data_IF_780491334648
#
_entry.id   IF_780491334648
#
_cell.length_a   1.000
_cell.length_b   1.000
_cell.length_c   1.000
_cell.angle_alpha   90.00
_cell.angle_beta   90.00
_cell.angle_gamma   90.00
#
_symmetry.space_group_name_H-M   'P 1'
#
loop_
_entity.id
_entity.type
_entity.pdbx_description
1 polymer ?
#
# COMPACT_ATOMS: atom_id res chain seq x y z
N UNK A 1 -29.12 32.27 -21.28
CA UNK A 1 -27.65 32.93 -20.17
C UNK A 1 -26.90 31.95 -20.25
N UNK A 2 -25.92 31.38 -20.73
CA UNK A 2 -24.99 30.24 -20.12
C UNK A 2 -23.92 30.72 -19.98
N UNK A 3 -23.69 30.41 -18.71
CA UNK A 3 -22.91 30.97 -17.83
C UNK A 3 -21.09 31.55 -18.35
N UNK A 4 -20.19 32.39 -18.43
CA UNK A 4 -18.59 32.77 -18.36
C UNK A 4 -18.42 31.80 -18.60
N UNK A 5 -18.77 30.79 -17.48
CA UNK A 5 -17.51 29.59 -17.24
C UNK A 5 -17.37 28.41 -18.30
N UNK A 6 -18.84 28.15 -19.16
CA UNK A 6 -18.71 27.45 -20.30
C UNK A 6 -17.58 27.77 -21.11
N UNK A 7 -17.16 28.84 -21.34
CA UNK A 7 -16.61 29.06 -22.43
C UNK A 7 -14.69 29.08 -21.74
N UNK A 8 -14.82 29.25 -20.61
CA UNK A 8 -13.38 29.13 -19.93
C UNK A 8 -13.03 27.61 -19.85
N UNK A 9 -13.88 26.83 -20.02
CA UNK A 9 -14.06 25.47 -20.07
C UNK A 9 -13.86 24.47 -21.11
N UNK A 10 -14.12 25.39 -21.99
CA UNK A 10 -14.15 24.87 -23.28
C UNK A 10 -13.08 24.91 -24.13
N UNK A 11 -11.90 26.57 -23.44
CA UNK A 11 -10.52 26.67 -23.77
C UNK A 11 -9.62 26.16 -23.03
N UNK A 12 -9.87 24.81 -22.42
CA UNK A 12 -8.96 24.34 -20.96
C UNK A 12 -8.47 22.95 -21.95
N UNK A 13 -6.72 23.00 -21.73
CA UNK A 13 -6.24 22.24 -22.17
C UNK A 13 -6.58 20.63 -21.64
N UNK A 14 -7.03 20.99 -20.46
CA UNK A 14 -7.73 19.62 -19.88
C UNK A 14 -8.68 19.23 -19.55
N UNK A 15 -9.22 19.68 -20.64
CA UNK A 15 -11.10 19.16 -21.05
C UNK A 15 -11.59 19.31 -22.42
N UNK A 16 -11.04 18.25 -22.97
CA UNK A 16 -11.64 17.72 -24.20
C UNK A 16 -12.81 16.67 -24.65
N UNK A 17 -14.01 17.32 -25.10
CA UNK A 17 -15.10 16.74 -25.43
C UNK A 17 -15.65 16.61 -23.64
N UNK A 18 -16.27 15.51 -23.41
CA UNK A 18 -17.03 14.64 -21.88
C UNK A 18 -15.32 14.69 -21.37
N UNK A 19 -14.64 14.91 -21.41
CA UNK A 19 -13.57 13.82 -20.85
C UNK A 19 -12.58 14.75 -19.90
N UNK A 20 -12.25 14.79 -18.73
CA UNK A 20 -11.27 15.95 -18.03
C UNK A 20 -10.37 15.04 -17.25
N UNK A 21 -8.68 15.94 -18.14
CA UNK A 21 -7.99 15.03 -17.42
C UNK A 21 -6.96 15.83 -16.44
N UNK A 22 -7.02 15.27 -15.14
CA UNK A 22 -6.18 15.54 -14.04
C UNK A 22 -4.66 14.43 -13.76
N UNK A 23 -4.25 15.62 -14.05
CA UNK A 23 -2.52 15.12 -14.00
C UNK A 23 -2.25 15.97 -12.68
N UNK A 24 -2.00 14.57 -11.47
CA UNK A 24 -1.99 14.34 -10.18
C UNK A 24 -0.29 14.30 -10.17
N UNK A 25 0.69 15.16 -10.16
CA UNK A 25 1.76 15.01 -9.82
C UNK A 25 1.66 15.39 -8.20
N UNK A 26 3.09 14.40 -7.55
CA UNK A 26 2.84 14.38 -6.09
C UNK A 26 3.43 15.39 -4.82
N UNK A 27 4.17 16.14 -5.89
CA UNK A 27 5.57 17.12 -5.48
C UNK A 27 5.08 18.55 -5.93
N UNK A 28 4.02 19.24 -6.53
CA UNK A 28 3.65 20.76 -6.81
C UNK A 28 2.29 20.59 -5.23
N UNK A 29 2.54 21.53 -4.76
CA UNK A 29 1.43 21.90 -3.83
C UNK A 29 1.26 20.73 -2.65
N UNK A 30 2.18 20.38 -2.50
CA UNK A 30 2.65 19.15 -1.04
C UNK A 30 2.37 19.58 0.19
N UNK A 31 1.77 19.31 1.10
CA UNK A 31 0.62 20.14 2.65
C UNK A 31 1.68 18.81 3.34
N UNK A 32 1.97 18.27 3.03
CA UNK A 32 2.49 17.00 4.04
C UNK A 32 3.70 16.29 3.43
N UNK A 33 4.66 16.38 4.31
CA UNK A 33 5.94 15.74 4.05
C UNK A 33 6.61 14.85 4.94
N UNK A 34 6.74 13.33 4.22
CA UNK A 34 7.01 12.14 4.75
C UNK A 34 8.44 11.64 4.84
N UNK A 35 9.31 11.74 5.62
CA UNK A 35 10.52 11.40 5.94
C UNK A 35 10.54 9.83 6.59
N UNK A 36 11.69 9.24 5.73
CA UNK A 36 11.89 8.07 6.30
C UNK A 36 13.68 8.08 6.21
N UNK A 37 14.02 7.86 7.86
CA UNK A 37 15.57 7.83 8.00
C UNK A 37 16.05 9.18 7.58
N UNK A 38 17.15 9.82 7.23
CA UNK A 38 18.14 10.59 6.78
C UNK A 38 17.67 11.25 5.65
N UNK A 39 16.80 10.38 4.75
CA UNK A 39 16.47 10.66 2.97
C UNK A 39 16.12 11.71 3.04
N UNK A 40 15.84 12.31 2.09
CA UNK A 40 14.80 13.75 0.97
C UNK A 40 12.95 12.64 1.73
N UNK A 41 12.49 13.87 1.97
CA UNK A 41 11.20 13.48 2.40
C UNK A 41 10.40 12.87 1.15
N UNK A 42 9.13 12.32 1.07
CA UNK A 42 8.12 12.14 0.08
C UNK A 42 7.04 13.35 0.31
N UNK A 43 7.26 14.29 -0.98
CA UNK A 43 6.09 15.24 -0.87
C UNK A 43 4.47 14.19 -0.64
N UNK A 44 3.45 14.97 0.30
CA UNK A 44 2.30 14.14 -0.31
C UNK A 44 1.44 14.98 0.12
N UNK A 45 -0.13 14.71 -0.63
CA UNK A 45 -1.39 15.75 0.00
C UNK A 45 -1.94 14.89 1.23
N UNK A 46 -2.41 16.14 2.32
CA UNK A 46 -3.00 15.74 3.06
C UNK A 46 -4.74 15.21 2.58
N UNK A 47 -5.19 16.02 2.07
CA UNK A 47 -6.62 15.24 1.27
C UNK A 47 -6.25 14.37 1.00
N UNK A 48 -5.89 13.47 0.04
CA UNK A 48 -5.44 12.45 -0.81
C UNK A 48 -5.28 10.95 0.06
N UNK A 49 -4.16 11.83 0.97
CA UNK A 49 -4.15 10.30 2.43
C UNK A 49 -5.37 10.35 3.07
N UNK A 50 -6.29 11.12 3.58
CA UNK A 50 -7.43 11.48 4.38
C UNK A 50 -8.47 10.42 3.78
N UNK A 51 -8.53 10.97 2.56
CA UNK A 51 -9.36 10.30 1.52
C UNK A 51 -9.16 8.60 1.01
N UNK A 52 -7.95 8.30 1.07
CA UNK A 52 -7.86 7.21 0.74
C UNK A 52 -6.88 6.26 1.94
N UNK A 53 -6.21 6.91 2.81
CA UNK A 53 -5.71 6.59 3.72
C UNK A 53 -5.41 6.84 4.77
N UNK A 54 -7.13 6.85 5.57
CA UNK A 54 -7.40 7.74 6.70
C UNK A 54 -7.04 7.79 8.08
N UNK A 55 -5.98 6.44 8.49
CA UNK A 55 -5.58 6.09 9.55
C UNK A 55 -4.00 6.67 9.31
N UNK A 56 -3.28 7.35 8.16
CA UNK A 56 -2.19 7.66 8.20
C UNK A 56 -1.72 8.46 8.57
N UNK A 57 -2.43 9.91 8.61
CA UNK A 57 -2.21 11.04 9.24
C UNK A 57 -2.58 11.03 11.03
N UNK A 58 -3.69 10.04 11.23
CA UNK A 58 -4.31 10.53 12.44
C UNK A 58 -3.20 9.61 13.22
N UNK A 59 -2.43 7.92 12.93
CA UNK A 59 -1.61 7.66 13.41
C UNK A 59 -0.33 8.27 14.18
N UNK A 60 -0.02 9.50 13.24
CA UNK A 60 1.36 10.30 13.56
C UNK A 60 0.69 11.51 14.20
N UNK A 61 -0.39 11.73 14.99
CA UNK A 61 -1.01 12.48 15.81
C UNK A 61 -1.77 13.44 15.12
N UNK A 62 -1.79 13.44 13.54
CA UNK A 62 -2.22 14.65 12.71
C UNK A 62 -3.61 14.46 12.35
N UNK A 63 -4.24 15.01 13.20
CA UNK A 63 -5.72 15.03 12.98
C UNK A 63 -6.33 16.04 11.76
N UNK A 64 -7.18 16.21 10.82
CA UNK A 64 -7.89 16.95 10.21
C UNK A 64 -8.58 17.29 10.77
N UNK A 65 -8.65 18.23 11.50
CA UNK A 65 -9.62 19.63 12.31
C UNK A 65 -8.86 21.06 11.86
N UNK A 66 -9.84 21.50 11.15
CA UNK A 66 -9.40 22.87 10.72
C UNK A 66 -8.49 23.66 11.05
N UNK A 67 -7.07 22.97 10.74
CA UNK A 67 -5.68 23.42 10.60
C UNK A 67 -5.91 24.74 9.00
N UNK A 68 -6.03 25.64 8.83
CA UNK A 68 -4.91 26.37 7.89
C UNK A 68 -3.37 25.74 8.00
N UNK A 69 -2.80 25.60 7.14
CA UNK A 69 -1.41 25.14 7.22
C UNK A 69 -0.77 26.46 7.06
N UNK A 70 -0.40 26.99 8.31
CA UNK A 70 0.33 27.45 7.89
C UNK A 70 2.00 27.67 7.60
N UNK A 71 2.25 26.04 7.92
CA UNK A 71 3.57 25.34 7.65
C UNK A 71 2.98 23.71 7.29
N UNK A 72 3.90 23.65 6.02
CA UNK A 72 3.84 22.35 6.10
C UNK A 72 3.60 21.05 7.03
N UNK A 73 3.25 20.08 7.04
CA UNK A 73 3.24 19.20 7.92
C UNK A 73 4.52 17.91 8.09
N UNK A 74 4.95 17.45 9.03
CA UNK A 74 5.82 16.71 9.17
C UNK A 74 5.42 15.38 9.45
N UNK A 75 5.83 14.19 8.58
CA UNK A 75 5.36 13.16 8.92
C UNK A 75 6.59 12.17 9.38
N UNK A 76 7.18 11.57 10.68
CA UNK A 76 8.01 10.58 10.64
C UNK A 76 7.71 8.88 9.94
N UNK A 77 8.01 8.49 9.52
CA UNK A 77 7.63 6.63 8.98
C UNK A 77 9.48 6.18 9.65
N UNK A 78 8.58 5.33 11.04
CA UNK A 78 9.89 4.24 11.58
C UNK A 78 9.93 2.82 10.80
N UNK A 79 8.13 2.29 10.84
CA UNK A 79 7.84 1.34 11.00
C UNK A 79 7.59 0.51 9.40
N UNK A 80 8.57 1.11 8.30
CA UNK A 80 8.42 1.04 6.99
C UNK A 80 9.85 1.15 6.19
N UNK A 81 10.06 0.34 5.62
CA UNK A 81 11.11 0.46 4.54
C UNK A 81 11.04 1.80 3.46
N UNK A 82 11.61 2.43 3.14
CA UNK A 82 11.71 3.68 2.22
C UNK A 82 10.76 3.36 0.64
N UNK A 83 11.10 1.88 0.31
CA UNK A 83 11.03 1.75 -1.02
C UNK A 83 9.05 0.88 -0.63
N UNK A 84 8.92 0.69 0.37
CA UNK A 84 7.23 0.36 0.81
C UNK A 84 6.59 1.28 0.96
N UNK A 85 6.94 2.67 1.31
CA UNK A 85 6.52 3.91 1.58
C UNK A 85 6.15 4.79 0.41
N UNK A 86 7.05 4.34 -0.85
CA UNK A 86 7.07 4.74 -1.80
C UNK A 86 6.04 4.29 -2.86
N UNK A 87 6.10 3.33 -2.62
CA UNK A 87 4.96 2.06 -3.34
C UNK A 87 3.43 2.18 -2.58
N UNK A 88 3.60 2.37 -1.17
CA UNK A 88 2.24 2.51 -0.73
C UNK A 88 1.43 4.29 -1.50
N UNK A 89 2.13 5.26 -1.12
CA UNK A 89 2.39 6.37 -1.91
C UNK A 89 1.40 6.01 -3.42
N UNK A 90 2.48 5.66 -4.20
CA UNK A 90 1.93 5.25 -5.44
C UNK A 90 0.73 4.50 -5.69
N UNK A 91 0.25 3.34 -4.54
CA UNK A 91 -1.35 2.75 -4.47
C UNK A 91 -2.04 3.85 -3.92
N UNK A 92 -1.66 4.58 -3.28
CA UNK A 92 -2.91 6.01 -2.91
C UNK A 92 -3.32 7.05 -4.16
N UNK A 93 -2.27 6.55 -4.25
CA UNK A 93 -2.75 8.08 -5.44
C UNK A 93 -3.37 7.48 -6.95
N UNK A 94 -3.16 6.29 -7.29
CA UNK A 94 -3.36 5.72 -8.69
C UNK A 94 -3.88 5.12 -8.62
N UNK A 95 -4.52 3.90 -7.25
CA UNK A 95 -5.27 2.71 -7.14
C UNK A 95 -4.65 1.66 -7.68
N UNK A 96 -3.26 1.77 -8.34
CA UNK A 96 -2.69 0.67 -8.67
C UNK A 96 -1.38 0.27 -7.82
N UNK A 97 -1.14 -1.27 -8.49
CA UNK A 97 -0.21 -2.02 -7.97
C UNK A 97 1.75 -1.06 -8.32
N UNK A 98 2.25 -0.77 -7.18
CA UNK A 98 3.80 -0.02 -7.92
C UNK A 98 4.43 -1.57 -8.75
N UNK A 99 5.02 -0.81 -9.85
CA UNK A 99 5.81 -1.79 -10.21
C UNK A 99 6.91 -2.24 -9.73
N UNK A 100 7.11 -2.74 -9.04
CA UNK A 100 8.51 -3.19 -8.17
C UNK A 100 9.58 -4.01 -9.24
N UNK A 101 10.23 -3.13 -9.96
CA UNK A 101 11.30 -3.53 -11.08
C UNK A 101 12.74 -4.09 -9.79
N UNK A 102 13.06 -4.87 -10.49
CA UNK A 102 14.27 -5.47 -10.42
C UNK A 102 15.04 -6.24 -8.63
N UNK A 103 13.19 -6.58 -8.40
CA UNK A 103 13.14 -7.52 -7.29
C UNK A 103 12.56 -9.00 -7.73
N UNK A 104 13.09 -10.38 -6.96
CA UNK A 104 12.54 -11.36 -7.31
C UNK A 104 12.96 -12.05 -5.63
N UNK A 105 11.96 -13.25 -5.93
CA UNK A 105 11.77 -14.42 -5.15
C UNK A 105 11.71 -13.49 -3.71
N UNK A 106 12.51 -13.78 -2.98
CA UNK A 106 12.13 -12.87 -1.01
C UNK A 106 11.83 -11.71 -1.31
N UNK A 107 12.89 -11.06 -2.06
CA UNK A 107 12.38 -9.64 -1.99
C UNK A 107 11.11 -9.00 -2.45
N UNK A 108 10.53 -9.45 -3.87
CA UNK A 108 9.59 -9.15 -4.06
C UNK A 108 8.52 -10.17 -3.13
N UNK A 109 8.30 -10.85 -2.30
CA UNK A 109 7.54 -11.06 -1.65
C UNK A 109 7.56 -10.30 -0.31
N UNK A 110 8.66 -10.04 0.33
CA UNK A 110 9.05 -8.94 1.29
C UNK A 110 8.18 -7.40 0.85
N UNK A 111 8.65 -7.18 -0.31
CA UNK A 111 7.50 -6.14 -0.44
C UNK A 111 6.21 -6.11 -0.49
N UNK A 112 5.21 -6.59 -0.63
CA UNK A 112 4.16 -7.01 -0.97
C UNK A 112 3.57 -7.35 0.78
N UNK A 113 4.17 -7.87 1.29
CA UNK A 113 4.21 -8.55 2.82
C UNK A 113 3.94 -6.66 3.18
N UNK A 114 5.23 -6.06 3.27
CA UNK A 114 5.33 -4.45 3.73
C UNK A 114 4.27 -4.19 3.70
N UNK A 115 3.67 -3.68 2.14
CA UNK A 115 2.74 -2.66 1.64
C UNK A 115 1.38 -3.49 2.20
N UNK A 116 1.58 -4.37 2.14
CA UNK A 116 -0.21 -5.32 3.31
C UNK A 116 -0.71 -4.49 4.26
N UNK A 117 0.65 -4.83 5.05
CA UNK A 117 0.99 -4.37 6.33
C UNK A 117 0.54 -2.92 6.56
N UNK A 118 1.03 -2.42 5.83
CA UNK A 118 0.98 -0.36 5.44
C UNK A 118 -0.29 -0.56 5.28
N UNK A 119 -1.05 -0.89 4.36
CA UNK A 119 -2.39 -1.19 3.84
C UNK A 119 -3.20 -0.95 4.99
N UNK A 120 -3.75 -2.28 5.82
CA UNK A 120 -3.89 -2.79 7.20
C UNK A 120 -3.98 -1.43 8.15
N UNK A 121 -2.68 -1.16 8.41
CA UNK A 121 -2.17 -0.32 9.19
C UNK A 121 -3.11 1.17 9.29
N UNK A 122 -3.00 1.75 7.71
CA UNK A 122 -2.73 3.26 7.32
C UNK A 122 -4.60 3.03 7.24
N UNK A 123 -5.43 1.70 6.94
CA UNK A 123 -6.74 1.82 6.55
C UNK A 123 -6.90 1.74 4.89
N UNK A 124 -6.06 1.82 4.26
CA UNK A 124 -6.32 2.10 2.75
C UNK A 124 -7.11 1.60 2.30
N UNK A 125 -7.93 2.37 1.57
CA UNK A 125 -9.58 2.18 1.26
C UNK A 125 -9.84 1.09 -0.05
N UNK A 126 -8.80 0.64 -0.30
CA UNK A 126 -8.26 -0.46 -1.41
C UNK A 126 -7.84 -1.13 -0.95
N UNK A 127 -8.40 -1.83 0.84
CA UNK A 127 -8.17 -2.99 1.29
C UNK A 127 -7.85 -4.51 0.24
N UNK A 128 -6.28 -4.67 0.75
CA UNK A 128 -5.53 -6.07 0.63
C UNK A 128 -6.18 -6.83 -0.49
N UNK A 129 -7.33 -6.43 -1.64
CA UNK A 129 -7.34 -7.35 -2.76
C UNK A 129 -6.63 -7.58 -3.65
N UNK A 130 -5.48 -6.35 -3.50
CA UNK A 130 -4.31 -6.44 -4.71
C UNK A 130 -3.29 -7.12 -4.48
N UNK A 131 -2.92 -6.88 -3.01
CA UNK A 131 -1.69 -7.46 -2.22
C UNK A 131 -2.29 -9.18 -2.15
N UNK A 132 -3.10 -9.92 -1.33
CA UNK A 132 -3.32 -11.01 -1.03
C UNK A 132 -2.67 -11.75 -2.51
N UNK A 133 -3.66 -11.62 -3.59
CA UNK A 133 -3.55 -12.34 -4.76
C UNK A 133 -1.93 -12.40 -4.96
N UNK A 134 -1.27 -11.58 -4.83
CA UNK A 134 0.32 -11.85 -4.96
C UNK A 134 0.99 -12.39 -4.12
N UNK A 135 0.65 -12.40 -3.15
CA UNK A 135 1.60 -13.10 -2.12
C UNK A 135 1.21 -14.98 -1.92
N UNK A 136 -0.40 -14.57 -2.31
CA UNK A 136 -0.70 -16.04 -2.54
C UNK A 136 0.03 -16.99 -4.20
N UNK A 137 0.43 -16.27 -4.94
CA UNK A 137 1.07 -16.85 -5.95
C UNK A 137 2.37 -17.08 -5.65
N UNK A 138 3.42 -16.48 -4.34
CA UNK A 138 4.31 -16.40 -3.94
C UNK A 138 4.12 -17.67 -3.25
N UNK A 139 3.35 -18.55 -2.92
CA UNK A 139 3.36 -19.32 -1.92
C UNK A 139 4.19 -20.59 -2.46
N UNK A 140 4.91 -21.04 -1.71
CA UNK A 140 5.37 -22.51 -2.29
C UNK A 140 5.96 -23.44 -0.78
N UNK A 141 6.92 -24.60 -1.03
CA UNK A 141 7.31 -25.55 0.26
C UNK A 141 7.56 -24.70 1.32
N UNK A 142 8.85 -24.20 0.77
CA UNK A 142 9.51 -23.43 2.00
C UNK A 142 8.55 -22.02 2.69
N UNK A 143 7.84 -21.75 2.03
CA UNK A 143 7.06 -20.33 2.86
C UNK A 143 5.98 -20.85 2.88
N UNK A 144 5.01 -21.50 2.76
CA UNK A 144 3.76 -22.02 2.89
C UNK A 144 3.55 -21.90 4.47
N UNK A 145 4.28 -21.91 5.05
CA UNK A 145 4.15 -22.23 6.56
C UNK A 145 4.72 -20.78 7.74
N UNK A 146 5.52 -20.66 7.10
CA UNK A 146 5.68 -18.90 7.37
C UNK A 146 4.97 -17.97 7.05
N UNK A 147 4.41 -18.03 5.82
CA UNK A 147 3.04 -17.24 5.01
C UNK A 147 1.88 -17.47 5.91
N UNK A 148 1.48 -18.69 6.39
CA UNK A 148 0.12 -19.18 7.14
C UNK A 148 0.35 -18.88 8.43
N UNK A 149 1.41 -18.71 9.08
CA UNK A 149 1.79 -17.82 10.30
C UNK A 149 0.99 -16.39 10.56
N UNK A 150 1.85 -15.86 9.41
CA UNK A 150 1.86 -14.55 9.54
C UNK A 150 0.48 -14.01 9.09
N UNK A 151 0.13 -14.30 8.12
CA UNK A 151 -1.50 -14.42 7.52
C UNK A 151 -2.71 -14.50 8.85
N UNK A 152 -2.62 -15.79 9.40
CA UNK A 152 -3.67 -15.75 10.73
C UNK A 152 -3.05 -15.16 11.60
N UNK A 153 -2.02 -14.23 12.20
CA UNK A 153 -1.51 -13.84 13.26
C UNK A 153 -1.88 -12.23 13.18
N UNK A 154 -1.88 -11.64 11.69
CA UNK A 154 -2.94 -10.74 11.15
C UNK A 154 -3.77 -10.71 10.64
N UNK A 155 -4.92 -11.42 10.57
CA UNK A 155 -6.19 -11.67 10.06
C UNK A 155 -6.12 -11.39 8.56
N UNK A 156 -4.99 -11.51 7.63
CA UNK A 156 -5.55 -11.64 6.34
C UNK A 156 -6.13 -13.53 5.93
N UNK A 157 -7.42 -13.53 6.00
CA UNK A 157 -8.13 -14.81 5.78
C UNK A 157 -8.06 -15.10 3.99
N UNK A 158 -8.16 -14.18 3.50
CA UNK A 158 -7.68 -15.10 1.61
C UNK A 158 -6.35 -15.77 1.81
N UNK A 159 -5.37 -14.90 2.46
CA UNK A 159 -3.94 -15.09 2.27
C UNK A 159 -3.81 -17.00 2.92
N UNK A 160 -4.45 -16.77 4.16
CA UNK A 160 -4.53 -17.72 4.82
C UNK A 160 -5.40 -18.85 4.14
N UNK A 161 -6.51 -18.83 3.75
CA UNK A 161 -7.61 -19.70 2.87
C UNK A 161 -6.16 -20.34 1.54
N UNK A 162 -5.60 -19.36 1.30
CA UNK A 162 -4.45 -19.91 -0.01
C UNK A 162 -3.87 -21.03 0.44
N UNK A 163 -2.89 -20.33 1.25
CA UNK A 163 -1.97 -21.63 2.48
C UNK A 163 -2.25 -23.27 2.93
N UNK A 164 -4.04 -23.23 2.83
CA UNK A 164 -4.70 -24.22 3.42
C UNK A 164 -4.85 -24.94 1.93
N UNK A 165 -5.08 -24.64 0.89
CA UNK A 165 -5.57 -24.76 -0.26
C UNK A 165 -4.03 -25.35 -0.46
N UNK A 166 -2.80 -24.43 -0.67
CA UNK A 166 -1.68 -25.30 -1.47
C UNK A 166 -1.30 -26.46 -0.67
N UNK A 167 -1.57 -26.37 0.90
CA UNK A 167 -1.10 -28.01 1.88
C UNK A 167 -2.55 -28.85 1.41
N UNK A 168 -3.21 -29.02 0.74
CA UNK A 168 -4.59 -29.72 0.93
C UNK A 168 -3.99 -31.06 0.33
N UNK A 169 -2.67 -31.23 -0.70
CA UNK A 169 -1.99 -32.27 -1.46
C UNK A 169 -1.22 -32.80 0.24
N UNK A 170 -1.81 -33.98 0.54
CA UNK A 170 -0.66 -34.90 0.90
C UNK A 170 1.09 -35.21 0.67
N UNK A 171 1.42 -34.74 -0.58
CA UNK A 171 2.81 -35.20 -0.69
C UNK A 171 3.36 -33.43 -0.69
N UNK A 172 2.57 -32.24 -1.01
CA UNK A 172 3.08 -30.90 -0.56
C UNK A 172 3.18 -30.83 0.91
N UNK A 173 1.96 -30.94 2.23
CA UNK A 173 1.71 -31.24 2.83
C UNK A 173 2.96 -31.80 4.25
N UNK A 174 3.41 -33.36 3.54
CA UNK A 174 4.81 -33.93 4.18
C UNK A 174 5.58 -33.21 4.00
N UNK A 175 6.23 -32.49 2.46
CA UNK A 175 7.38 -31.70 2.55
C UNK A 175 7.69 -30.45 3.15
N UNK A 176 6.34 -29.61 3.23
CA UNK A 176 5.82 -28.48 3.68
C UNK A 176 6.62 -28.83 5.52
N UNK A 177 6.19 -29.86 6.07
CA UNK A 177 6.74 -30.28 7.51
C UNK A 177 7.66 -30.62 7.60
N UNK A 178 8.99 -31.03 6.57
CA UNK A 178 10.13 -30.92 7.07
C UNK A 178 11.05 -29.44 6.82
N UNK A 179 10.40 -28.58 6.47
CA UNK A 179 11.06 -27.19 6.67
C UNK A 179 10.68 -26.79 7.61
N UNK A 180 11.65 -25.39 7.66
CA UNK A 180 12.39 -24.72 9.46
C UNK A 180 11.19 -23.78 9.66
N UNK A 181 10.38 -23.17 8.86
CA UNK A 181 9.11 -22.34 8.88
C UNK A 181 8.06 -23.13 9.54
N UNK A 182 8.22 -24.72 9.15
CA UNK A 182 6.90 -25.44 10.11
C UNK A 182 6.98 -26.09 11.48
N UNK A 183 8.32 -26.24 11.98
CA UNK A 183 9.40 -25.81 13.10
C UNK A 183 8.88 -25.16 14.00
N UNK A 184 8.34 -23.77 13.25
CA UNK A 184 8.27 -22.39 13.86
C UNK A 184 7.16 -21.88 14.24
N UNK A 185 5.87 -22.69 13.56
CA UNK A 185 4.63 -22.94 13.96
C UNK A 185 4.49 -23.48 15.13
N UNK A 186 5.03 -24.69 15.90
CA UNK A 186 4.89 -25.26 16.91
C UNK A 186 5.25 -24.54 18.09
N UNK A 187 5.90 -23.40 18.63
CA UNK A 187 6.49 -22.45 19.61
C UNK A 187 5.81 -21.48 19.86
#
# INVERSE_FOLDING_TARGET
MLTSWTKDLQGSRYLRGDCLKIECTIDEDADVFIHVGAAEPFPAHSSVLDAYAPRFLKKHGLGIRHRKPKHAMRVNVDDMPRPAVAALLQFVYTNTLPVVRGLSGDGYRDMFWHLLLAAKCYGVRSRSAICEPVLSECIDVETAAATLAMAHRQGFEKLKEACFEFMTDPCIFELVQETKGYFELEC
#
